data_IF_153287239499
#
_entry.id   IF_153287239499
#
_cell.length_a   1.000
_cell.length_b   1.000
_cell.length_c   1.000
_cell.angle_alpha   90.00
_cell.angle_beta   90.00
_cell.angle_gamma   90.00
#
_symmetry.space_group_name_H-M   'P 1'
#
loop_
_entity.id
_entity.type
_entity.pdbx_description
1 polymer ?
#
# COMPACT_ATOMS: atom_id res chain seq x y z
N UNK A 1 2.93 -10.24 14.21
CA UNK A 1 4.20 -10.26 13.12
C UNK A 1 5.34 -9.44 13.22
N UNK A 2 6.54 -9.03 13.60
CA UNK A 2 6.90 -8.16 13.60
C UNK A 2 6.89 -7.53 12.20
N UNK A 3 6.51 -6.05 12.05
CA UNK A 3 6.27 -5.49 10.94
C UNK A 3 8.29 -4.75 11.13
N UNK A 4 8.86 -4.93 9.85
CA UNK A 4 10.66 -4.22 9.93
C UNK A 4 9.88 -3.71 9.29
N UNK A 5 10.22 -2.35 9.27
CA UNK A 5 10.49 -1.31 8.17
C UNK A 5 12.31 -1.09 8.39
N UNK A 6 13.03 -0.89 7.28
CA UNK A 6 13.85 -0.84 6.88
C UNK A 6 14.00 0.53 7.61
N UNK A 7 15.27 0.55 8.19
CA UNK A 7 16.24 1.77 8.67
C UNK A 7 15.99 3.00 8.18
N UNK A 8 16.01 2.73 6.68
CA UNK A 8 16.32 3.65 5.64
C UNK A 8 15.15 4.56 4.82
N UNK A 9 13.64 4.00 5.44
CA UNK A 9 12.43 4.07 4.97
C UNK A 9 12.65 5.69 5.76
N UNK A 10 12.65 5.87 7.13
CA UNK A 10 12.15 6.84 7.71
C UNK A 10 13.04 8.20 7.55
N UNK A 11 14.02 7.77 7.28
CA UNK A 11 14.99 9.45 6.62
C UNK A 11 14.27 9.51 4.97
N UNK A 12 13.88 8.36 4.28
CA UNK A 12 13.56 9.02 2.97
C UNK A 12 12.03 9.49 3.05
N UNK A 13 11.56 9.52 4.23
CA UNK A 13 10.05 10.46 4.00
C UNK A 13 10.31 11.51 3.38
N UNK A 14 9.96 12.19 1.87
CA UNK A 14 10.67 13.48 1.84
C UNK A 14 10.16 14.48 2.27
N UNK A 15 10.95 15.16 2.34
CA UNK A 15 10.90 16.77 3.26
C UNK A 15 10.39 18.00 1.70
N UNK A 16 9.59 18.67 1.61
CA UNK A 16 9.57 19.47 0.83
C UNK A 16 8.84 20.68 0.98
N UNK A 17 8.80 21.37 0.16
CA UNK A 17 7.93 22.53 0.50
C UNK A 17 6.24 21.95 0.50
N UNK A 18 5.96 22.14 0.94
CA UNK A 18 4.19 21.82 1.70
C UNK A 18 4.44 20.40 2.11
N UNK A 19 5.41 19.70 1.84
CA UNK A 19 5.31 18.07 2.80
C UNK A 19 5.17 18.54 4.04
N UNK A 20 4.43 17.60 4.70
CA UNK A 20 4.68 17.71 6.33
C UNK A 20 5.21 16.13 6.39
N UNK A 21 6.13 15.96 7.05
CA UNK A 21 6.89 14.19 7.75
C UNK A 21 6.12 14.03 8.12
N UNK A 22 5.66 12.29 7.80
CA UNK A 22 5.07 11.36 8.13
C UNK A 22 5.21 11.51 9.72
N UNK A 23 4.37 12.14 10.67
CA UNK A 23 4.51 12.40 11.96
C UNK A 23 4.62 10.85 12.92
N UNK A 24 3.44 9.77 11.86
CA UNK A 24 3.15 8.80 12.78
C UNK A 24 3.47 7.69 12.09
N UNK A 25 4.66 6.66 12.43
CA UNK A 25 4.53 4.89 12.16
C UNK A 25 3.88 4.61 13.31
N UNK A 26 2.85 4.21 12.50
CA UNK A 26 1.86 3.25 14.39
C UNK A 26 2.14 1.94 13.59
N UNK A 27 2.95 0.76 14.24
CA UNK A 27 2.63 -0.46 14.51
C UNK A 27 1.66 -0.75 15.51
N UNK A 28 0.63 -1.49 15.41
CA UNK A 28 -0.14 -2.10 16.25
C UNK A 28 0.04 -3.54 16.57
N UNK A 29 -0.65 -4.56 17.66
CA UNK A 29 -0.55 -5.24 17.56
C UNK A 29 -0.80 -6.61 16.94
N UNK A 30 -1.67 -6.21 15.97
CA UNK A 30 -1.88 -6.43 14.68
C UNK A 30 -1.21 -6.56 13.56
N UNK A 31 0.33 -5.69 13.75
CA UNK A 31 0.99 -6.08 12.56
C UNK A 31 0.73 -4.78 11.53
N UNK A 32 0.03 -3.65 11.70
CA UNK A 32 -0.84 -2.84 10.88
C UNK A 32 0.93 -1.59 11.02
N UNK A 33 1.15 -1.37 9.65
CA UNK A 33 1.56 -0.07 9.50
C UNK A 33 0.70 1.26 9.69
N UNK A 34 0.33 1.98 10.25
CA UNK A 34 -0.20 3.27 9.88
C UNK A 34 1.06 4.44 9.67
N UNK A 35 1.17 4.85 8.73
CA UNK A 35 1.56 6.10 8.01
C UNK A 35 0.71 7.45 8.05
N UNK A 36 0.53 8.28 8.75
CA UNK A 36 0.11 9.31 8.58
C UNK A 36 0.33 10.77 8.37
N UNK A 37 0.42 11.44 7.09
CA UNK A 37 0.99 12.51 6.75
C UNK A 37 -0.05 13.65 7.72
N UNK A 38 0.79 14.40 8.47
CA UNK A 38 0.09 16.15 8.48
C UNK A 38 -0.62 16.42 9.79
N UNK A 39 -1.10 15.22 10.82
CA UNK A 39 -2.07 15.13 11.62
C UNK A 39 -1.72 16.20 12.71
N UNK A 40 -0.43 17.01 12.27
CA UNK A 40 -0.14 18.08 13.21
C UNK A 40 -0.55 20.00 12.57
N UNK A 41 -0.34 19.53 11.39
CA UNK A 41 -0.87 20.57 10.69
C UNK A 41 -2.27 21.14 9.93
N UNK A 42 -2.90 21.80 9.99
CA UNK A 42 -3.89 22.32 9.37
C UNK A 42 -4.40 21.19 8.03
N UNK A 43 -5.36 20.72 8.14
CA UNK A 43 -5.59 19.44 7.00
C UNK A 43 -5.51 19.92 5.74
N UNK A 44 -5.75 21.09 5.62
CA UNK A 44 -6.01 21.64 4.31
C UNK A 44 -3.60 21.40 3.16
N UNK A 45 -3.03 20.94 3.95
CA UNK A 45 -1.53 20.87 3.55
C UNK A 45 -0.98 19.69 3.88
N UNK A 46 -1.53 18.72 4.68
CA UNK A 46 -0.96 17.36 4.78
C UNK A 46 -0.36 16.75 3.44
N UNK A 47 0.82 15.79 3.76
CA UNK A 47 0.91 15.19 2.61
C UNK A 47 2.34 13.78 3.14
N UNK A 48 1.66 12.92 2.76
CA UNK A 48 2.52 11.56 2.80
C UNK A 48 3.18 11.24 1.53
N UNK A 49 4.52 11.37 1.75
CA UNK A 49 5.30 11.00 0.48
C UNK A 49 6.24 9.60 0.98
N UNK A 50 6.40 8.65 0.41
CA UNK A 50 7.40 7.64 0.51
C UNK A 50 7.76 7.20 -0.74
N UNK A 51 9.23 7.09 -0.63
CA UNK A 51 10.78 7.30 -1.35
C UNK A 51 11.50 5.85 -0.85
N UNK A 52 10.92 5.12 -0.15
CA UNK A 52 11.93 3.97 0.46
C UNK A 52 10.60 2.73 0.13
N UNK A 53 11.16 1.47 1.21
CA UNK A 53 10.60 0.34 1.79
C UNK A 53 9.81 0.69 2.70
N UNK A 54 8.28 -0.23 2.83
CA UNK A 54 7.37 0.12 4.15
C UNK A 54 7.18 -1.62 4.11
N UNK A 55 7.83 -2.43 4.59
CA UNK A 55 7.16 -3.80 4.88
C UNK A 55 6.95 -4.58 5.86
N UNK A 56 5.65 -5.17 5.79
CA UNK A 56 5.02 -5.74 6.91
C UNK A 56 5.03 -7.11 6.71
N UNK A 57 6.24 -7.61 6.33
CA UNK A 57 6.33 -9.11 5.93
C UNK A 57 7.11 -9.85 6.74
N UNK A 58 6.54 -10.68 7.80
CA UNK A 58 7.98 -11.50 8.40
C UNK A 58 8.49 -13.07 8.70
N UNK A 59 9.51 -13.31 8.05
CA UNK A 59 9.93 -14.76 7.68
C UNK A 59 9.07 -15.67 8.15
N UNK A 60 9.04 -15.43 9.33
CA UNK A 60 8.16 -16.77 10.27
C UNK A 60 6.75 -16.52 10.48
N UNK A 61 5.49 -15.91 9.59
CA UNK A 61 4.93 -15.26 9.91
C UNK A 61 4.44 -15.89 8.99
N UNK A 62 2.93 -16.64 9.04
CA UNK A 62 1.76 -17.53 7.91
C UNK A 62 1.15 -16.15 7.09
N UNK A 63 1.19 -15.30 8.15
CA UNK A 63 -0.17 -14.16 7.84
C UNK A 63 1.49 -12.79 7.51
N UNK A 64 0.79 -11.83 6.41
CA UNK A 64 0.94 -10.57 5.52
C UNK A 64 -0.04 -9.56 6.56
N UNK A 65 0.98 -8.64 7.11
CA UNK A 65 -0.07 -7.20 8.02
C UNK A 65 -0.69 -6.39 6.95
N UNK A 66 -1.39 -5.13 7.71
CA UNK A 66 -1.93 -4.08 6.71
C UNK A 66 -0.86 -3.31 6.44
N UNK A 67 -0.94 -2.47 5.53
CA UNK A 67 0.16 -1.24 5.42
C UNK A 67 -1.04 0.01 5.13
N UNK A 68 -0.98 0.85 5.51
CA UNK A 68 -1.75 1.71 5.27
C UNK A 68 -1.29 3.30 4.81
N UNK A 69 -1.30 4.03 3.89
CA UNK A 69 -0.40 5.32 3.49
C UNK A 69 -1.42 6.15 3.11
N UNK A 70 -1.94 7.06 4.44
CA UNK A 70 -2.85 7.78 4.47
C UNK A 70 -2.44 9.39 4.25
N UNK A 71 -2.72 10.60 3.54
CA UNK A 71 -3.01 11.81 3.85
C UNK A 71 -3.44 12.96 2.97
N UNK A 72 -3.77 13.70 3.23
CA UNK A 72 -4.25 14.92 1.78
C UNK A 72 -3.87 14.85 0.79
N UNK A 73 -2.64 14.29 0.41
CA UNK A 73 -1.86 14.21 -0.65
C UNK A 73 -1.13 13.05 -0.54
N UNK A 74 -0.94 12.06 -1.28
CA UNK A 74 -0.15 10.90 -1.07
C UNK A 74 0.63 10.66 -2.35
N UNK A 75 2.06 10.49 -2.31
CA UNK A 75 3.20 10.35 -3.24
C UNK A 75 3.87 8.83 -3.26
N UNK A 76 3.67 7.94 -3.63
CA UNK A 76 4.59 7.04 -3.94
C UNK A 76 5.82 7.08 -5.07
N UNK A 77 7.46 7.24 -4.72
CA UNK A 77 7.92 7.65 -5.72
C UNK A 77 9.27 6.83 -5.51
N UNK A 78 9.29 5.69 -6.21
CA UNK A 78 10.43 4.52 -6.19
C UNK A 78 10.09 4.17 -4.91
N UNK A 79 9.01 3.73 -4.51
CA UNK A 79 8.86 3.23 -3.30
C UNK A 79 8.60 2.03 -3.15
N UNK A 80 8.70 0.56 -2.24
CA UNK A 80 8.90 -0.52 -1.98
C UNK A 80 7.86 -0.75 -1.04
N UNK A 81 6.23 -1.24 -0.84
CA UNK A 81 5.59 -1.26 -0.06
C UNK A 81 5.31 -2.88 -0.18
N UNK A 82 5.73 -3.70 0.57
CA UNK A 82 5.18 -5.35 0.92
C UNK A 82 4.01 -5.39 2.06
N UNK A 83 2.97 -6.32 1.80
CA UNK A 83 2.68 -6.82 2.65
C UNK A 83 1.84 -8.28 2.69
N UNK A 84 3.19 -8.90 1.60
CA UNK A 84 3.23 -10.07 1.36
C UNK A 84 3.26 -10.91 2.81
N UNK A 85 2.84 -12.46 2.42
CA UNK A 85 2.46 -13.58 3.17
C UNK A 85 3.10 -14.59 3.15
N UNK A 86 3.16 -15.96 4.06
CA UNK A 86 3.81 -17.02 3.36
C UNK A 86 2.26 -17.71 2.91
N UNK A 87 1.32 -17.38 3.68
CA UNK A 87 -0.10 -18.49 3.54
C UNK A 87 -1.19 -17.18 3.93
N UNK A 88 -1.01 -16.46 4.10
CA UNK A 88 -2.20 -15.25 4.26
C UNK A 88 -1.44 -13.86 4.06
N UNK A 89 -1.88 -12.91 2.62
CA UNK A 89 -1.40 -11.91 1.87
C UNK A 89 -2.25 -11.22 2.88
N UNK A 90 -1.25 -9.71 3.17
CA UNK A 90 -2.19 -9.10 4.04
C UNK A 90 -2.75 -7.61 2.97
N UNK A 91 -2.73 -6.86 3.20
CA UNK A 91 -3.63 -5.92 3.13
C UNK A 91 -3.17 -4.03 2.87
N UNK A 92 -2.77 -3.88 1.23
CA UNK A 92 -2.39 -2.13 1.51
C UNK A 92 -2.93 -1.32 0.70
N UNK A 93 -3.16 -0.13 1.57
CA UNK A 93 -4.47 1.04 1.12
C UNK A 93 -3.09 2.50 1.30
N UNK A 94 -3.51 2.64 -0.18
CA UNK A 94 -2.97 4.17 -0.13
C UNK A 94 -3.61 5.18 -1.15
N UNK A 95 -3.80 6.54 -0.25
CA UNK A 95 -4.75 7.47 -0.26
C UNK A 95 -6.01 7.34 0.22
N UNK A 96 -6.74 5.99 0.64
CA UNK A 96 -7.82 5.82 1.22
C UNK A 96 -8.21 4.18 1.59
N UNK A 97 -9.51 3.89 1.34
CA UNK A 97 -9.60 2.37 1.66
C UNK A 97 -11.19 2.14 0.13
N UNK A 98 -11.28 1.04 -0.02
CA UNK A 98 -12.32 0.51 -0.80
C UNK A 98 -13.54 1.53 -0.79
N UNK A 99 -13.87 1.85 -2.31
CA UNK A 99 -15.17 2.56 -2.31
C UNK A 99 -16.45 2.05 -1.89
N UNK A 100 -17.11 2.99 -0.88
CA UNK A 100 -18.60 2.31 -0.57
C UNK A 100 -18.04 1.86 1.27
N UNK A 101 -16.50 1.82 2.00
CA UNK A 101 -16.26 1.67 3.26
C UNK A 101 -15.81 2.80 3.37
N UNK A 102 -16.51 3.65 3.78
CA UNK A 102 -16.43 4.75 4.49
C UNK A 102 -15.62 4.89 5.78
N UNK A 103 -14.62 4.44 6.15
CA UNK A 103 -13.90 4.41 7.63
C UNK A 103 -12.45 4.99 7.20
N UNK A 104 -11.43 5.28 6.00
CA UNK A 104 -10.57 5.64 5.87
C UNK A 104 -10.57 7.44 5.62
N UNK A 105 -9.71 8.38 5.17
CA UNK A 105 -10.26 9.40 5.26
C UNK A 105 -9.23 9.37 3.38
N UNK A 106 -10.10 9.94 2.50
CA UNK A 106 -9.27 10.26 1.25
C UNK A 106 -8.74 10.98 1.01
N UNK A 107 -7.44 10.87 0.01
CA UNK A 107 -6.83 11.31 -0.18
C UNK A 107 -7.49 12.60 -1.43
N UNK A 108 -7.29 13.82 -1.32
CA UNK A 108 -7.38 14.89 -2.47
C UNK A 108 -6.78 14.23 -4.35
N UNK A 109 -5.36 13.91 -3.48
CA UNK A 109 -4.43 13.57 -4.69
C UNK A 109 -3.27 12.26 -4.52
N UNK A 110 -4.11 11.53 -5.40
CA UNK A 110 -2.72 9.78 -4.94
C UNK A 110 -1.83 10.01 -6.18
N UNK A 111 -0.60 9.67 -6.07
CA UNK A 111 0.06 9.38 -7.12
C UNK A 111 1.10 8.17 -6.42
N UNK A 112 1.51 7.19 -8.05
CA UNK A 112 2.28 5.93 -7.65
C UNK A 112 2.95 6.01 -8.82
N UNK A 113 4.58 6.58 -8.32
CA UNK A 113 5.26 6.97 -9.73
C UNK A 113 5.17 5.36 -10.57
N UNK A 114 5.98 5.46 -11.92
CA UNK A 114 6.57 4.14 -12.44
C UNK A 114 7.43 3.12 -11.80
N UNK A 115 8.44 3.34 -11.06
CA UNK A 115 9.28 2.81 -10.19
C UNK A 115 8.60 2.09 -9.05
N UNK A 116 7.62 2.72 -8.82
CA UNK A 116 7.12 2.08 -6.89
C UNK A 116 6.48 0.77 -7.89
N UNK A 117 6.59 -0.36 -6.66
CA UNK A 117 6.01 -1.42 -6.10
C UNK A 117 5.27 -1.70 -5.43
N UNK A 118 4.18 -2.59 -5.44
CA UNK A 118 3.29 -2.64 -4.14
C UNK A 118 3.28 -4.17 -4.60
N UNK A 119 3.24 -4.98 -3.09
CA UNK A 119 3.26 -6.34 -3.26
C UNK A 119 2.20 -7.03 -2.23
N UNK A 120 1.06 -7.77 -2.52
CA UNK A 120 0.44 -8.52 -1.48
C UNK A 120 0.37 -10.06 -2.13
N UNK A 121 1.49 -10.50 -2.23
CA UNK A 121 1.09 -11.92 -2.47
C UNK A 121 1.11 -13.10 -1.54
N UNK A 122 0.70 -14.07 -1.65
CA UNK A 122 1.35 -15.49 -1.29
C UNK A 122 2.07 -16.04 -1.65
N UNK A 123 3.23 -16.48 -0.66
CA UNK A 123 4.11 -17.31 -1.57
C UNK A 123 3.92 -18.57 -1.74
N UNK A 124 3.91 -19.49 -0.72
CA UNK A 124 3.35 -20.47 -0.22
C UNK A 124 1.94 -21.48 -0.82
N UNK A 125 1.17 -21.48 -0.35
CA UNK A 125 -0.33 -21.78 -0.62
C UNK A 125 -1.23 -20.23 0.14
N UNK A 126 -2.24 -19.96 -0.32
CA UNK A 126 -3.14 -19.11 -0.16
C UNK A 126 -3.54 -18.24 -1.51
N UNK A 127 -4.70 -17.34 -1.11
CA UNK A 127 -5.00 -16.45 -1.90
C UNK A 127 -4.41 -15.29 -1.68
N UNK A 128 -4.00 -14.49 -2.99
CA UNK A 128 -3.09 -13.08 -2.63
C UNK A 128 -4.34 -12.16 -2.04
N UNK A 129 -3.50 -11.19 -1.35
CA UNK A 129 -4.06 -10.25 -0.94
C UNK A 129 -4.88 -8.86 -1.43
N UNK A 130 -5.17 -8.05 -0.75
CA UNK A 130 -5.68 -7.04 -1.49
C UNK A 130 -4.77 -5.55 -1.57
N UNK A 131 -4.84 -4.76 -2.16
CA UNK A 131 -4.09 -3.79 -2.81
C UNK A 131 -5.09 -2.35 -3.54
N UNK A 132 -5.48 -1.38 -2.96
CA UNK A 132 -6.81 -0.35 -3.31
C UNK A 132 -5.40 0.76 -2.91
N UNK A 133 -5.38 1.62 -4.28
CA UNK A 133 -4.96 3.02 -4.30
C UNK A 133 -6.21 3.91 -4.79
N UNK A 134 -6.66 4.92 -3.92
CA UNK A 134 -7.82 5.55 -4.30
C UNK A 134 -7.67 7.17 -3.57
N UNK A 135 -8.26 7.90 -4.26
CA UNK A 135 -7.88 9.47 -3.96
C UNK A 135 -9.60 9.68 -4.99
N UNK A 136 -9.37 11.34 -4.66
CA UNK A 136 -10.44 11.92 -5.49
C UNK A 136 -9.73 12.27 -6.97
N UNK A 137 -8.35 12.35 -6.90
CA UNK A 137 -7.32 12.34 -8.23
C UNK A 137 -6.10 11.38 -8.34
N UNK A 138 -6.58 10.33 -8.83
CA UNK A 138 -5.54 8.76 -8.71
C UNK A 138 -4.82 9.11 -9.96
N UNK A 139 -3.30 9.08 -10.14
CA UNK A 139 -2.64 9.07 -11.11
C UNK A 139 -1.74 8.01 -10.59
N UNK A 140 -1.77 6.66 -11.13
CA UNK A 140 -1.27 4.81 -10.53
C UNK A 140 -0.05 4.92 -12.40
N UNK A 141 0.95 4.61 -12.04
CA UNK A 141 1.67 4.23 -13.20
C UNK A 141 2.77 3.00 -12.85
N UNK A 142 2.59 2.69 -11.33
CA UNK A 142 3.91 1.73 -10.94
C UNK A 142 2.91 0.39 -10.91
N UNK A 143 3.50 -0.96 -10.12
CA UNK A 143 3.25 -2.08 -10.78
C UNK A 143 2.54 -2.66 -9.39
N UNK A 144 1.56 -3.45 -9.51
CA UNK A 144 1.09 -3.87 -8.24
C UNK A 144 0.94 -5.34 -8.12
N UNK A 145 1.75 -6.04 -7.26
CA UNK A 145 1.69 -7.76 -7.33
C UNK A 145 0.35 -8.20 -6.14
N UNK A 146 -0.32 -9.03 -6.54
CA UNK A 146 -1.08 -9.55 -4.96
C UNK A 146 -1.96 -11.23 -6.00
N UNK A 147 -0.41 -12.01 -6.03
CA UNK A 147 -0.29 -13.35 -6.86
C UNK A 147 -0.87 -14.87 -5.64
N UNK A 148 -2.06 -15.74 -6.17
CA UNK A 148 -1.51 -16.28 -5.16
C UNK A 148 -0.63 -17.24 -5.36
N UNK A 149 -0.66 -18.40 -4.26
CA UNK A 149 0.36 -19.05 -3.52
C UNK A 149 0.73 -19.52 -4.70
N UNK A 150 2.07 -20.30 -4.83
CA UNK A 150 2.77 -21.29 -5.75
C UNK A 150 2.03 -22.52 -5.61
N UNK A 151 1.76 -23.41 -4.72
CA UNK A 151 1.15 -24.68 -3.95
C UNK A 151 -0.20 -24.39 -4.17
N UNK A 152 -1.05 -23.72 -4.84
CA UNK A 152 -2.66 -22.99 -4.71
C UNK A 152 -3.00 -21.54 -3.88
N UNK A 153 -4.13 -21.47 -4.53
CA UNK A 153 -4.76 -20.43 -4.20
C UNK A 153 -5.16 -19.36 -5.08
N UNK A 154 -5.95 -18.81 -4.93
CA UNK A 154 -6.55 -17.98 -6.10
C UNK A 154 -5.65 -16.38 -5.80
N UNK A 155 -6.20 -15.94 -7.33
CA UNK A 155 -5.16 -14.37 -7.06
C UNK A 155 -6.06 -13.43 -5.96
N UNK A 156 -5.42 -11.73 -5.98
CA UNK A 156 -5.83 -11.36 -4.72
C UNK A 156 -6.68 -10.19 -5.49
N UNK A 157 -7.12 -9.38 -4.35
CA UNK A 157 -7.90 -8.11 -5.13
C UNK A 157 -7.31 -6.90 -5.17
N UNK A 158 -7.35 -6.19 -6.25
CA UNK A 158 -7.06 -5.20 -6.95
C UNK A 158 -8.24 -3.79 -6.75
N UNK A 159 -8.17 -2.98 -6.58
CA UNK A 159 -8.51 -1.60 -6.53
C UNK A 159 -7.58 -0.61 -6.89
N UNK A 160 -7.97 0.59 -8.16
CA UNK A 160 -7.33 1.78 -8.41
C UNK A 160 -8.83 2.13 -8.80
N UNK A 161 -8.72 3.66 -7.71
CA UNK A 161 -9.68 4.36 -8.03
C UNK A 161 -9.48 5.59 -7.83
N UNK A 162 -10.24 6.54 -8.91
CA UNK A 162 -10.28 8.24 -8.64
C UNK A 162 -11.53 8.70 -8.62
N UNK A 163 -12.04 9.07 -7.58
CA UNK A 163 -13.53 9.63 -7.26
C UNK A 163 -13.59 11.10 -8.56
N UNK A 164 -12.69 11.73 -8.73
CA UNK A 164 -12.98 12.96 -10.22
C UNK A 164 -12.02 12.36 -11.25
N UNK A 165 -10.95 11.87 -11.25
CA UNK A 165 -9.99 11.76 -11.97
C UNK A 165 -8.99 10.17 -11.83
N UNK A 166 -8.95 9.71 -12.95
CA UNK A 166 -8.12 8.76 -12.74
C UNK A 166 -7.48 8.63 -14.06
N UNK A 167 -5.87 8.29 -14.45
CA UNK A 167 -4.92 8.11 -14.95
C UNK A 167 -4.61 7.09 -14.23
N UNK A 168 -4.61 5.69 -15.19
CA UNK A 168 -3.82 4.56 -15.25
C UNK A 168 -2.85 3.72 -16.36
N UNK A 169 -1.58 3.76 -15.77
CA UNK A 169 -0.62 3.40 -17.40
C UNK A 169 0.23 2.38 -16.54
N UNK A 170 0.03 1.63 -14.83
CA UNK A 170 0.52 1.03 -14.76
C UNK A 170 0.25 -0.88 -15.02
N UNK A 171 0.73 -1.50 -14.54
CA UNK A 171 1.12 -2.91 -14.54
C UNK A 171 0.00 -3.35 -12.95
N UNK A 172 -0.61 -4.47 -13.54
CA UNK A 172 -1.45 -5.46 -12.49
C UNK A 172 -1.44 -6.45 -12.72
N UNK A 173 -0.62 -7.70 -11.48
CA UNK A 173 -0.50 -9.28 -11.88
C UNK A 173 -1.08 -9.49 -10.63
N UNK A 174 -2.18 -10.07 -10.66
CA UNK A 174 -3.34 -10.78 -9.28
C UNK A 174 -3.41 -12.24 -10.15
N UNK A 175 -2.41 -13.04 -11.17
CA UNK A 175 -2.49 -14.31 -11.24
C UNK A 175 -2.24 -15.51 -10.22
N UNK A 176 -2.76 -16.50 -10.54
CA UNK A 176 -3.31 -17.83 -9.61
C UNK A 176 -2.52 -19.05 -10.50
N UNK A 177 -0.83 -19.70 -9.59
CA UNK A 177 -0.03 -20.39 -10.03
C UNK A 177 -1.10 -21.89 -10.34
N UNK A 178 -1.55 -22.19 -9.44
CA UNK A 178 -2.76 -22.98 -9.46
C UNK A 178 -3.91 -22.92 -8.93
N UNK A 179 -4.50 -21.66 -8.95
CA UNK A 179 -5.79 -21.49 -8.35
C UNK A 179 -6.82 -21.20 -9.59
N UNK A 180 -8.14 -21.27 -9.23
CA UNK A 180 -9.21 -21.48 -10.58
C UNK A 180 -9.19 -19.71 -10.86
N UNK A 181 -8.91 -18.80 -10.18
CA UNK A 181 -9.16 -17.09 -10.32
C UNK A 181 -7.88 -16.91 -10.37
N UNK A 182 -7.64 -15.17 -11.31
CA UNK A 182 -6.56 -14.74 -11.01
C UNK A 182 -6.75 -13.86 -11.76
#
# INVERSE_FOLDING_TARGET
GESTIAPVALPQLLTGPGVVEATGLQTNEQGQVILTGGQTVSAETGSAIVSGSVTVFAPNATRGGSIDILGEKVGLFGATINASGTEVAGTVRVGGGLQGTATLPMAVVTYVSPDSAIAADVIVRGNGGTAVISGENTGFFGNIVARGGTAGGDGGSVEVAGKNALTFQGEVDTRAAKGAIG
#
